data_IF_281824306774
#
_entry.id   IF_281824306774
#
_cell.length_a   1.000
_cell.length_b   1.000
_cell.length_c   1.000
_cell.angle_alpha   90.00
_cell.angle_beta   90.00
_cell.angle_gamma   90.00
#
_symmetry.space_group_name_H-M   'P 1'
#
loop_
_entity.id
_entity.type
_entity.pdbx_description
1 polymer ?
#
# COMPACT_ATOMS: atom_id res chain seq x y z
N UNK A 1 -4.34 25.04 -13.19
CA UNK A 1 -5.67 24.46 -11.96
C UNK A 1 -5.09 23.39 -11.06
N UNK A 2 -4.48 22.76 -11.27
CA UNK A 2 -4.00 21.43 -11.00
C UNK A 2 -2.71 21.58 -9.40
N UNK A 3 -2.22 22.78 -9.80
CA UNK A 3 -0.75 22.85 -9.12
C UNK A 3 -1.49 23.57 -7.99
N UNK A 4 -2.59 24.58 -8.24
CA UNK A 4 -2.96 25.50 -6.63
C UNK A 4 -3.45 24.71 -5.81
N UNK A 5 -3.75 23.24 -6.26
CA UNK A 5 -4.48 22.18 -5.17
C UNK A 5 -3.58 21.58 -4.88
N UNK A 6 -2.39 21.64 -5.39
CA UNK A 6 -1.04 20.63 -5.05
C UNK A 6 -0.83 21.73 -3.29
N UNK A 7 -0.96 23.06 -3.59
CA UNK A 7 0.08 23.73 -2.55
C UNK A 7 -0.97 24.10 -1.21
N UNK A 8 -2.44 23.98 -1.31
CA UNK A 8 -3.57 23.98 -0.28
C UNK A 8 -3.33 22.66 0.49
N UNK A 9 -3.26 21.51 0.05
CA UNK A 9 -2.97 20.13 0.98
C UNK A 9 -1.70 20.23 1.78
N UNK A 10 -0.60 21.17 1.14
CA UNK A 10 0.74 20.68 1.79
C UNK A 10 0.75 22.04 2.85
N UNK A 11 0.34 23.10 3.00
CA UNK A 11 0.31 24.20 3.35
C UNK A 11 -0.59 23.52 4.27
N UNK A 12 -1.81 22.84 4.10
CA UNK A 12 -2.57 22.62 5.34
C UNK A 12 -1.83 21.35 6.32
N UNK A 13 -1.19 20.49 5.80
CA UNK A 13 -0.51 19.56 6.69
C UNK A 13 0.78 20.15 7.29
N UNK A 14 1.25 21.31 6.82
CA UNK A 14 2.25 22.26 7.24
C UNK A 14 1.91 22.63 8.62
N UNK A 15 0.72 23.29 7.94
CA UNK A 15 -0.04 24.10 9.21
C UNK A 15 -0.22 23.41 10.62
N UNK A 16 -1.30 22.55 10.26
CA UNK A 16 -1.45 21.62 11.58
C UNK A 16 0.13 21.03 12.39
N UNK A 17 0.60 20.48 11.25
CA UNK A 17 2.27 19.82 11.93
C UNK A 17 2.94 21.28 12.90
N UNK A 18 2.94 22.75 12.10
CA UNK A 18 3.48 23.45 13.11
C UNK A 18 3.04 23.69 13.70
N UNK A 19 1.51 23.90 14.15
CA UNK A 19 0.94 23.84 15.32
C UNK A 19 0.55 22.72 16.20
N UNK A 20 1.72 21.53 16.05
CA UNK A 20 1.72 20.38 16.38
C UNK A 20 1.17 20.31 17.95
N UNK A 21 1.89 21.17 18.88
CA UNK A 21 1.61 21.07 20.24
C UNK A 21 0.01 21.67 20.52
N UNK A 22 -0.51 22.02 19.38
CA UNK A 22 -2.23 21.87 19.80
C UNK A 22 -2.44 20.94 18.79
N UNK A 23 -2.52 20.84 17.62
CA UNK A 23 -2.91 19.47 17.14
C UNK A 23 -2.94 18.16 17.02
N UNK A 24 -1.71 17.88 18.07
CA UNK A 24 -1.01 16.63 18.41
C UNK A 24 -0.51 15.65 16.77
N UNK A 25 -0.32 16.45 15.38
CA UNK A 25 0.06 15.87 14.72
C UNK A 25 1.64 16.04 14.46
N UNK A 26 2.17 15.27 13.50
CA UNK A 26 3.85 15.46 13.50
C UNK A 26 4.28 14.34 12.55
N UNK A 27 3.91 13.84 11.34
CA UNK A 27 4.03 14.02 10.09
C UNK A 27 3.91 14.65 9.04
N UNK A 28 5.06 15.07 8.41
CA UNK A 28 5.06 15.68 7.23
C UNK A 28 4.67 15.24 5.94
N UNK A 29 3.79 15.08 5.12
CA UNK A 29 3.58 14.08 3.86
C UNK A 29 4.48 14.51 2.42
N UNK A 30 5.28 13.85 2.56
CA UNK A 30 6.70 14.27 1.58
C UNK A 30 6.54 13.42 0.14
N UNK A 31 5.42 12.31 0.18
CA UNK A 31 5.57 11.46 -1.28
C UNK A 31 4.88 12.71 -2.20
N UNK A 32 5.70 12.86 -3.44
CA UNK A 32 4.53 13.77 -4.39
C UNK A 32 3.90 13.08 -5.20
N UNK A 33 4.09 11.85 -6.03
CA UNK A 33 3.43 11.04 -6.74
C UNK A 33 2.01 10.75 -6.31
N UNK A 34 2.04 10.07 -4.69
CA UNK A 34 1.20 9.28 -4.40
C UNK A 34 0.16 10.26 -4.18
N UNK A 35 0.70 11.21 -3.43
CA UNK A 35 0.17 12.47 -2.74
C UNK A 35 -0.40 12.99 -3.93
N UNK A 36 -0.21 12.66 -5.52
CA UNK A 36 -1.05 13.85 -6.58
C UNK A 36 -2.12 12.91 -6.70
N UNK A 37 -1.95 11.34 -6.82
CA UNK A 37 -3.04 10.69 -6.99
C UNK A 37 -4.28 10.59 -6.02
N UNK A 38 -4.10 10.77 -4.50
CA UNK A 38 -4.86 10.69 -3.67
C UNK A 38 -5.72 12.07 -3.76
N UNK A 39 -5.08 13.03 -3.65
CA UNK A 39 -5.75 14.15 -3.84
C UNK A 39 -6.56 14.53 -5.04
N UNK A 40 -6.10 13.90 -6.24
CA UNK A 40 -6.82 13.65 -7.20
C UNK A 40 -8.05 13.47 -7.05
N UNK A 41 -8.04 12.02 -6.60
CA UNK A 41 -9.35 10.42 -5.96
C UNK A 41 -10.48 11.93 -5.32
N UNK A 42 -9.83 12.36 -4.27
CA UNK A 42 -10.83 13.10 -3.52
C UNK A 42 -11.24 14.69 -4.13
N UNK A 43 -10.70 15.00 -4.65
CA UNK A 43 -11.02 16.18 -5.62
C UNK A 43 -12.38 16.08 -7.00
N UNK A 44 -12.48 14.78 -7.17
CA UNK A 44 -13.40 14.22 -8.02
C UNK A 44 -14.69 13.79 -7.47
N UNK A 45 -14.50 13.48 -6.40
CA UNK A 45 -15.62 13.01 -5.72
C UNK A 45 -15.97 14.26 -5.29
N UNK A 46 -15.53 15.27 -4.26
CA UNK A 46 -16.29 16.41 -4.29
C UNK A 46 -16.58 16.96 -5.19
N UNK A 47 -16.18 17.01 -6.85
CA UNK A 47 -17.00 17.75 -7.71
C UNK A 47 -17.92 17.24 -8.29
N UNK A 48 -17.85 15.61 -8.40
CA UNK A 48 -18.76 15.06 -9.03
C UNK A 48 -20.10 14.56 -7.93
N UNK A 49 -19.93 14.89 -7.10
CA UNK A 49 -20.84 13.89 -5.90
C UNK A 49 -21.73 15.20 -5.45
N UNK A 50 -21.03 16.51 -5.13
CA UNK A 50 -21.54 17.53 -4.00
C UNK A 50 -21.56 18.57 -5.21
N UNK A 51 -21.22 18.82 -6.45
CA UNK A 51 -21.53 19.81 -7.67
C UNK A 51 -20.78 21.01 -7.28
N UNK A 52 -20.13 20.98 -6.46
CA UNK A 52 -19.46 22.35 -6.72
C UNK A 52 -18.63 23.12 -7.12
N UNK A 53 -18.70 24.40 -7.38
CA UNK A 53 -17.83 25.10 -8.53
C UNK A 53 -16.25 24.28 -7.93
N UNK A 54 -15.55 24.69 -8.95
CA UNK A 54 -13.88 24.31 -9.16
C UNK A 54 -13.28 24.70 -7.72
N UNK A 55 -13.34 26.28 -7.47
CA UNK A 55 -12.65 26.68 -6.85
C UNK A 55 -12.88 26.49 -5.42
N UNK A 56 -14.18 26.45 -4.95
CA UNK A 56 -14.80 25.77 -3.79
C UNK A 56 -14.26 24.39 -4.07
N UNK A 57 -14.43 23.73 -4.65
CA UNK A 57 -13.84 21.87 -4.43
C UNK A 57 -12.35 22.08 -4.07
N UNK A 58 -11.85 22.59 -4.86
CA UNK A 58 -10.14 22.79 -4.87
C UNK A 58 -9.95 22.89 -3.21
N UNK A 59 -10.19 24.27 -2.47
CA UNK A 59 -9.93 24.22 -1.48
C UNK A 59 -10.43 23.74 -0.50
N UNK A 60 -11.80 23.28 -0.26
CA UNK A 60 -12.37 21.47 0.63
C UNK A 60 -11.59 20.86 0.72
N UNK A 61 -11.39 20.15 -0.90
CA UNK A 61 -10.51 19.13 -1.52
C UNK A 61 -9.00 18.97 -1.00
N UNK A 62 -8.18 20.44 -0.76
CA UNK A 62 -7.04 20.29 -0.34
C UNK A 62 -7.22 20.29 1.56
N UNK A 63 -7.84 21.23 1.60
CA UNK A 63 -8.43 21.11 3.51
C UNK A 63 -8.22 19.73 3.82
N UNK A 64 -9.49 18.98 3.82
CA UNK A 64 -9.54 17.42 3.82
C UNK A 64 -8.52 16.89 3.94
N UNK A 65 -7.62 16.75 2.63
CA UNK A 65 -6.30 15.85 2.55
C UNK A 65 -5.56 16.22 3.03
N UNK A 66 -4.76 17.52 3.37
CA UNK A 66 -4.32 18.05 4.29
C UNK A 66 -4.55 17.57 5.72
N UNK A 67 -5.99 17.60 6.16
CA UNK A 67 -6.02 17.18 7.38
C UNK A 67 -5.74 15.51 7.32
N UNK A 68 -6.26 14.81 6.30
CA UNK A 68 -6.40 13.32 6.61
C UNK A 68 -4.88 12.72 6.38
N UNK A 69 -3.98 14.03 5.87
CA UNK A 69 -2.49 13.29 5.75
C UNK A 69 -2.12 13.66 7.46
N UNK A 70 -2.13 14.62 8.19
CA UNK A 70 -1.36 15.34 9.17
C UNK A 70 -1.74 14.13 10.52
N UNK A 71 -3.01 13.55 10.68
CA UNK A 71 -3.48 12.52 11.30
C UNK A 71 -3.46 11.49 10.79
N UNK A 72 -3.25 10.64 9.47
CA UNK A 72 -2.80 9.49 9.19
C UNK A 72 -1.02 9.07 9.12
N UNK A 73 -1.25 10.04 8.54
CA UNK A 73 0.85 10.19 8.78
C UNK A 73 1.28 9.97 10.65
N UNK A 74 0.74 11.02 11.51
CA UNK A 74 1.03 10.46 12.87
C UNK A 74 0.28 9.20 13.42
N UNK A 75 -0.46 8.78 13.27
CA UNK A 75 -1.31 7.59 13.62
C UNK A 75 -0.46 6.37 13.85
N UNK A 76 0.50 6.35 12.55
CA UNK A 76 1.57 5.09 12.50
C UNK A 76 2.52 5.69 12.94
N UNK A 77 2.93 6.59 13.57
CA UNK A 77 4.61 6.21 14.10
C UNK A 77 5.04 5.74 14.52
N UNK A 78 3.76 5.16 15.96
CA UNK A 78 4.56 3.94 16.69
C UNK A 78 4.77 3.02 16.35
N UNK A 79 3.57 2.32 15.30
CA UNK A 79 3.78 1.13 14.56
C UNK A 79 4.96 1.00 13.68
N UNK A 80 4.96 2.16 13.11
CA UNK A 80 6.50 1.84 11.80
C UNK A 80 7.57 2.32 12.67
N UNK A 81 8.00 2.99 14.12
CA UNK A 81 8.88 3.05 14.43
C UNK A 81 9.18 1.45 15.20
N UNK A 82 8.72 0.99 15.39
CA UNK A 82 8.42 -0.49 16.04
C UNK A 82 9.11 -1.39 14.45
N UNK A 83 8.48 -1.48 13.62
CA UNK A 83 8.77 -2.45 12.64
C UNK A 83 10.40 -2.00 12.09
N UNK A 84 10.60 -0.99 11.72
CA UNK A 84 11.79 0.18 11.59
C UNK A 84 13.07 0.21 12.81
N UNK A 85 13.02 -0.41 13.80
CA UNK A 85 13.64 -0.07 15.01
C UNK A 85 14.07 1.56 15.14
N UNK A 86 13.46 2.50 15.12
CA UNK A 86 12.96 4.37 15.47
C UNK A 86 13.54 4.79 14.39
N UNK A 87 13.70 4.51 13.22
CA UNK A 87 14.49 4.91 12.38
C UNK A 87 14.33 6.35 11.96
N UNK A 88 13.23 7.29 12.81
CA UNK A 88 13.14 8.35 12.83
C UNK A 88 12.64 8.75 11.69
N UNK A 89 11.67 7.99 10.51
CA UNK A 89 10.55 8.63 9.96
C UNK A 89 8.97 7.35 10.04
N UNK A 90 8.05 8.36 9.32
CA UNK A 90 6.62 7.52 9.41
C UNK A 90 5.83 7.64 8.09
N UNK A 91 5.36 7.10 7.13
CA UNK A 91 4.36 6.52 5.99
C UNK A 91 3.65 7.74 5.32
N UNK A 92 3.99 8.17 4.21
CA UNK A 92 3.02 8.67 3.42
C UNK A 92 2.76 8.01 2.35
N UNK A 93 0.94 7.22 2.42
CA UNK A 93 1.08 5.86 1.69
C UNK A 93 -0.83 6.25 1.33
N UNK A 94 -1.29 5.86 0.47
CA UNK A 94 -2.78 5.50 0.20
C UNK A 94 -3.31 4.71 1.61
N UNK A 95 -2.65 3.53 2.21
CA UNK A 95 -3.28 2.84 2.76
C UNK A 95 -2.74 2.90 4.86
N UNK A 96 -2.01 4.15 5.01
CA UNK A 96 -1.74 4.59 6.37
C UNK A 96 -3.12 4.02 7.05
N UNK A 97 -4.13 4.11 6.79
CA UNK A 97 -5.33 3.79 8.11
C UNK A 97 -5.18 2.08 8.50
N UNK A 98 -4.85 1.55 6.67
CA UNK A 98 -4.69 0.00 7.05
C UNK A 98 -3.78 -0.13 7.69
N UNK A 99 -2.51 0.25 7.78
CA UNK A 99 -1.75 0.03 8.37
C UNK A 99 -1.47 0.21 9.80
N UNK A 100 -2.36 1.05 10.35
CA UNK A 100 -2.90 1.53 11.81
C UNK A 100 -3.35 0.53 12.41
N UNK A 101 -4.74 -0.06 11.16
CA UNK A 101 -5.47 -1.09 11.78
C UNK A 101 -5.10 -2.21 11.91
N UNK A 102 -3.92 -2.72 10.70
CA UNK A 102 -3.47 -3.47 11.08
C UNK A 102 -2.18 -3.94 12.01
N UNK A 103 -1.63 -2.99 12.73
CA UNK A 103 -0.61 -2.18 13.48
C UNK A 103 -1.45 -3.11 14.96
N UNK A 104 -2.78 -2.42 14.98
CA UNK A 104 -3.44 -2.86 16.31
C UNK A 104 -4.10 -4.45 16.11
N UNK A 105 -4.21 -5.34 15.70
CA UNK A 105 -4.53 -6.66 15.51
C UNK A 105 -3.75 -7.53 15.08
N UNK A 106 -2.17 -7.29 14.75
CA UNK A 106 -1.61 -8.19 14.52
C UNK A 106 -0.94 -9.01 15.59
N UNK A 107 -1.08 -8.37 16.53
CA UNK A 107 -0.29 -9.51 17.67
C UNK A 107 -1.39 -10.61 18.31
N UNK A 108 -2.29 -10.14 17.79
CA UNK A 108 -3.59 -11.49 18.20
C UNK A 108 -3.33 -12.99 17.91
N UNK A 109 -2.48 -12.63 16.62
CA UNK A 109 -2.45 -13.92 15.77
C UNK A 109 -1.23 -14.86 15.63
N UNK A 110 -0.22 -14.08 16.43
CA UNK A 110 1.23 -14.98 16.71
C UNK A 110 1.81 -14.04 17.33
N UNK A 111 3.22 -14.63 17.77
CA UNK A 111 4.30 -14.11 18.15
C UNK A 111 5.47 -13.81 17.04
N UNK A 112 6.03 -12.70 17.21
CA UNK A 112 6.59 -12.07 16.42
C UNK A 112 8.06 -12.63 16.64
N UNK A 113 8.62 -12.95 17.63
CA UNK A 113 9.94 -13.69 18.08
C UNK A 113 9.59 -15.08 17.68
N UNK A 114 8.86 -15.59 17.38
CA UNK A 114 9.08 -17.38 17.04
C UNK A 114 8.34 -17.22 15.78
N UNK A 115 7.78 -16.60 14.96
CA UNK A 115 7.45 -16.51 13.75
C UNK A 115 7.94 -15.23 12.46
N UNK A 116 9.02 -14.93 13.00
CA UNK A 116 9.25 -14.02 11.73
C UNK A 116 9.91 -14.76 10.68
N UNK A 117 9.33 -14.26 9.31
CA UNK A 117 10.06 -14.67 7.71
C UNK A 117 11.49 -14.38 7.60
N UNK A 118 11.98 -13.58 8.35
CA UNK A 118 13.33 -13.24 8.30
C UNK A 118 14.52 -14.60 9.13
N UNK A 119 13.68 -15.06 9.98
CA UNK A 119 14.36 -15.74 10.99
C UNK A 119 13.92 -17.53 10.68
N UNK A 120 13.35 -17.57 9.66
CA UNK A 120 12.94 -18.92 10.01
C UNK A 120 14.29 -19.50 9.27
N UNK A 121 14.59 -20.89 10.16
CA UNK A 121 15.43 -21.77 9.92
C UNK A 121 15.21 -23.32 9.38
N UNK A 122 15.07 -23.07 8.06
CA UNK A 122 14.19 -24.25 7.39
C UNK A 122 15.58 -25.14 7.31
N UNK A 123 15.10 -26.62 7.57
CA UNK A 123 16.27 -27.84 7.23
C UNK A 123 16.25 -28.31 5.79
N UNK A 124 17.83 -28.44 6.01
CA UNK A 124 18.27 -29.78 5.09
C UNK A 124 18.22 -28.18 3.71
N UNK A 125 17.76 -28.93 2.73
CA UNK A 125 17.90 -27.94 1.28
C UNK A 125 17.10 -26.76 1.00
N UNK A 126 15.80 -26.76 1.97
CA UNK A 126 14.95 -26.20 2.37
C UNK A 126 15.61 -24.27 2.77
N UNK A 127 17.32 -24.37 3.48
CA UNK A 127 17.91 -23.60 3.86
C UNK A 127 18.29 -22.65 2.67
N UNK A 128 17.70 -23.02 1.32
CA UNK A 128 17.94 -22.03 0.23
C UNK A 128 17.24 -21.09 0.72
N UNK A 129 16.20 -21.16 1.35
CA UNK A 129 15.24 -19.94 1.43
C UNK A 129 15.13 -18.70 2.62
N UNK A 130 16.58 -19.23 3.39
CA UNK A 130 17.15 -18.01 3.98
C UNK A 130 18.05 -16.92 3.58
N UNK A 131 18.18 -17.29 2.18
CA UNK A 131 18.70 -16.36 1.44
C UNK A 131 17.59 -15.39 0.87
N UNK A 132 17.55 -14.27 1.16
CA UNK A 132 16.46 -13.16 0.44
C UNK A 132 16.37 -13.35 -1.02
N UNK A 133 17.08 -12.93 -1.67
CA UNK A 133 17.07 -13.01 -3.53
C UNK A 133 16.98 -14.05 -4.11
N UNK A 134 17.60 -15.20 -3.42
CA UNK A 134 16.99 -16.56 -3.72
C UNK A 134 15.27 -17.09 -3.43
N UNK A 135 15.48 -17.24 -2.35
CA UNK A 135 13.89 -17.07 -1.76
C UNK A 135 12.78 -16.48 -2.32
N UNK A 136 12.85 -15.28 -2.72
CA UNK A 136 12.42 -14.70 -3.65
C UNK A 136 11.90 -14.12 -4.89
N UNK A 137 13.23 -15.18 -5.87
CA UNK A 137 13.26 -15.60 -6.90
C UNK A 137 12.51 -16.67 -7.36
N UNK A 138 12.71 -18.07 -6.35
CA UNK A 138 11.88 -18.89 -6.29
C UNK A 138 10.71 -18.76 -6.15
N UNK A 139 9.90 -17.93 -5.02
CA UNK A 139 8.80 -18.19 -4.61
C UNK A 139 7.96 -17.47 -5.65
N UNK A 140 8.76 -16.35 -6.68
CA UNK A 140 8.15 -15.32 -7.48
C UNK A 140 8.46 -16.15 -8.93
N UNK A 141 9.08 -17.00 -9.52
CA UNK A 141 9.42 -17.87 -10.61
C UNK A 141 7.65 -18.74 -10.23
N UNK A 142 7.60 -19.49 -8.73
CA UNK A 142 6.22 -20.19 -8.64
C UNK A 142 4.82 -19.61 -8.69
N UNK A 143 5.17 -18.38 -8.01
CA UNK A 143 4.08 -17.25 -8.57
C UNK A 143 3.38 -17.82 -9.76
N UNK A 144 4.01 -16.84 -10.13
CA UNK A 144 4.12 -15.62 -11.66
C UNK A 144 3.55 -17.25 -12.60
N UNK A 145 4.81 -18.15 -12.20
CA UNK A 145 4.73 -19.25 -12.78
C UNK A 145 3.11 -20.25 -12.76
N UNK A 146 3.13 -19.97 -12.04
CA UNK A 146 1.17 -20.52 -12.01
C UNK A 146 0.26 -19.48 -12.39
N UNK A 147 0.53 -18.76 -12.25
CA UNK A 147 -0.65 -17.41 -13.17
C UNK A 147 -0.33 -17.95 -14.24
N UNK A 148 0.65 -17.49 -15.25
CA UNK A 148 1.10 -17.56 -17.04
C UNK A 148 0.40 -19.25 -17.16
N UNK A 149 0.82 -20.37 -16.65
CA UNK A 149 0.05 -21.66 -17.05
C UNK A 149 -1.11 -21.94 -16.92
N UNK A 150 -2.00 -20.85 -15.94
CA UNK A 150 -3.44 -20.57 -15.89
C UNK A 150 -4.21 -20.40 -17.17
N UNK A 151 -3.25 -19.68 -17.72
CA UNK A 151 -3.50 -19.16 -18.80
C UNK A 151 -3.72 -19.76 -20.53
N UNK A 152 -2.54 -21.10 -19.92
CA UNK A 152 -2.14 -22.02 -21.07
C UNK A 152 -1.07 -21.94 -21.85
N UNK A 153 -0.55 -22.95 -21.85
CA UNK A 153 1.06 -23.28 -22.48
C UNK A 153 1.12 -22.69 -23.87
N UNK A 154 -0.01 -22.89 -24.91
CA UNK A 154 0.55 -21.95 -26.18
C UNK A 154 0.62 -20.41 -25.62
N UNK A 155 -0.51 -20.21 -24.63
CA UNK A 155 -0.68 -18.70 -24.54
C UNK A 155 1.22 -18.28 -23.97
N UNK A 156 1.93 -18.64 -23.08
CA UNK A 156 2.51 -18.69 -22.57
C UNK A 156 4.17 -18.79 -23.98
N UNK A 157 4.13 -19.49 -24.80
CA UNK A 157 5.34 -19.73 -25.41
C UNK A 157 5.14 -18.54 -26.56
N UNK A 158 3.85 -18.18 -26.57
CA UNK A 158 3.78 -17.40 -27.30
C UNK A 158 4.69 -15.95 -26.68
N UNK A 159 4.21 -15.62 -25.42
CA UNK A 159 4.31 -14.89 -24.79
C UNK A 159 6.26 -14.97 -24.65
N UNK A 160 6.82 -16.01 -24.51
CA UNK A 160 8.09 -16.22 -24.53
C UNK A 160 9.03 -15.92 -26.17
N UNK A 161 8.08 -15.53 -27.22
CA UNK A 161 9.19 -14.67 -28.49
C UNK A 161 9.79 -15.63 -28.76
N UNK A 162 9.63 -16.89 -28.72
CA UNK A 162 11.13 -17.81 -29.16
C UNK A 162 12.13 -18.63 -28.31
N UNK A 163 11.79 -18.29 -27.02
CA UNK A 163 12.58 -19.06 -25.55
C UNK A 163 11.15 -19.92 -25.31
N UNK A 164 11.66 -21.08 -24.67
CA UNK A 164 11.12 -22.12 -23.61
C UNK A 164 10.35 -21.65 -23.01
N UNK A 165 9.15 -21.97 -22.76
CA UNK A 165 8.32 -20.95 -21.91
C UNK A 165 8.71 -21.22 -20.19
N UNK A 166 9.07 -22.81 -20.34
CA UNK A 166 9.75 -22.78 -18.62
C UNK A 166 11.32 -21.87 -18.73
N UNK A 167 12.03 -21.32 -19.57
CA UNK A 167 12.98 -20.65 -19.42
C UNK A 167 12.26 -19.33 -19.21
N UNK A 168 11.13 -18.90 -20.17
CA UNK A 168 10.49 -17.54 -20.11
C UNK A 168 9.85 -17.40 -18.61
N UNK A 169 9.27 -18.32 -18.04
CA UNK A 169 8.96 -18.06 -16.07
C UNK A 169 10.33 -18.03 -15.32
N UNK A 170 11.03 -18.74 -15.69
CA UNK A 170 12.20 -18.39 -14.70
C UNK A 170 12.85 -17.40 -14.51
N UNK A 171 12.82 -16.66 -16.18
CA UNK A 171 13.42 -15.54 -16.52
C UNK A 171 12.75 -14.24 -15.37
N UNK A 172 11.90 -14.38 -15.67
CA UNK A 172 10.84 -13.49 -15.16
C UNK A 172 10.45 -13.68 -13.54
N UNK A 173 10.72 -14.33 -12.91
CA UNK A 173 10.90 -14.88 -11.40
C UNK A 173 12.20 -14.31 -10.91
N UNK A 174 13.57 -14.42 -11.77
CA UNK A 174 15.10 -13.88 -11.32
C UNK A 174 14.88 -12.63 -11.70
N UNK A 175 13.98 -11.96 -12.52
CA UNK A 175 14.19 -10.54 -12.91
C UNK A 175 13.13 -9.69 -11.42
N UNK A 176 12.62 -10.85 -11.27
CA UNK A 176 11.38 -10.14 -10.10
C UNK A 176 12.57 -9.72 -8.99
N UNK A 177 13.19 -10.78 -8.60
CA UNK A 177 14.52 -10.72 -7.56
C UNK A 177 15.29 -9.75 -7.41
N UNK A 178 16.18 -9.79 -8.81
CA UNK A 178 16.85 -8.42 -9.36
C UNK A 178 16.53 -7.15 -9.15
N UNK A 179 15.70 -6.78 -9.47
CA UNK A 179 14.35 -5.06 -9.19
C UNK A 179 14.29 -5.21 -7.79
N UNK A 180 13.76 -6.05 -6.83
CA UNK A 180 13.74 -6.05 -5.35
C UNK A 180 15.05 -5.95 -5.12
N UNK A 181 16.41 -6.63 -5.52
CA UNK A 181 17.69 -5.97 -4.74
C UNK A 181 17.50 -4.57 -5.01
N UNK A 182 17.54 -4.09 -6.04
CA UNK A 182 18.11 -2.39 -6.99
C UNK A 182 17.23 -2.31 -6.01
N UNK A 183 15.11 -2.47 -5.78
CA UNK A 183 14.81 -1.30 -4.99
C UNK A 183 15.12 -1.05 -3.73
N UNK A 184 15.48 -2.34 -3.02
CA UNK A 184 15.66 -2.24 -1.54
C UNK A 184 17.19 -1.29 -1.28
N UNK A 185 18.22 -1.44 -1.92
CA UNK A 185 19.41 -1.02 -1.82
C UNK A 185 19.17 0.82 -2.04
N UNK A 186 18.04 1.19 -3.29
CA UNK A 186 18.00 2.57 -3.60
C UNK A 186 16.98 3.30 -2.26
N UNK A 187 16.17 2.49 -1.67
CA UNK A 187 15.27 3.15 -0.62
C UNK A 187 15.91 3.01 0.16
N UNK A 188 16.48 2.06 0.87
CA UNK A 188 17.98 2.51 2.15
C UNK A 188 18.79 3.29 1.97
N UNK A 189 19.26 4.14 0.52
CA UNK A 189 20.69 5.12 0.06
C UNK A 189 19.20 6.49 0.69
N UNK A 190 18.34 6.26 -0.36
CA UNK A 190 17.66 7.04 -0.35
C UNK A 190 16.55 7.70 0.96
N UNK A 191 16.04 6.65 2.14
CA UNK A 191 15.85 7.13 3.47
C UNK A 191 16.84 7.64 4.32
N UNK A 192 18.43 7.14 4.00
CA UNK A 192 19.53 7.72 4.92
C UNK A 192 19.17 9.38 4.48
N UNK A 193 19.54 9.82 3.40
CA UNK A 193 19.60 10.93 3.22
C UNK A 193 18.51 12.15 3.53
N UNK A 194 17.18 11.28 3.55
CA UNK A 194 16.15 12.14 4.29
C UNK A 194 16.43 12.30 5.18
N UNK A 195 16.80 11.22 6.36
CA UNK A 195 16.65 11.65 7.51
C UNK A 195 18.01 12.50 7.93
N UNK A 196 18.40 12.63 7.55
CA UNK A 196 20.04 13.35 7.76
C UNK A 196 19.24 14.70 7.28
N UNK A 197 18.94 15.08 5.99
CA UNK A 197 18.43 16.64 5.58
C UNK A 197 17.18 16.85 6.41
N UNK A 198 16.57 15.84 6.81
CA UNK A 198 14.94 16.56 7.41
C UNK A 198 15.52 16.75 9.04
N UNK A 199 16.50 16.62 9.66
CA UNK A 199 17.17 16.82 11.40
C UNK A 199 17.42 18.20 10.95
N UNK A 200 18.10 18.73 10.00
CA UNK A 200 18.37 20.04 10.21
C UNK A 200 16.89 20.99 10.09
N UNK A 201 16.20 20.65 9.15
CA UNK A 201 14.84 21.47 8.88
C UNK A 201 13.82 21.36 10.71
N UNK A 202 14.22 19.99 11.14
CA UNK A 202 13.68 19.87 12.52
C UNK A 202 13.64 20.53 13.31
N UNK A 203 15.25 20.81 13.66
CA UNK A 203 16.06 21.24 14.92
C UNK A 203 16.41 23.47 14.10
N UNK A 204 15.68 23.76 13.04
CA UNK A 204 15.35 24.89 12.94
C UNK A 204 13.69 25.66 12.69
N UNK A 205 12.83 24.98 12.14
CA UNK A 205 12.08 25.26 11.59
C UNK A 205 10.11 24.90 12.17
N UNK A 206 11.12 23.22 12.49
CA UNK A 206 9.69 22.36 12.76
C UNK A 206 9.98 21.64 13.88
N UNK A 207 9.88 22.06 15.09
CA UNK A 207 10.57 21.02 16.10
C UNK A 207 9.27 20.37 16.63
N UNK A 208 9.41 18.81 16.66
CA UNK A 208 8.88 17.31 16.48
C UNK A 208 8.47 17.11 15.35
N UNK A 209 8.44 17.81 14.39
CA UNK A 209 8.00 17.29 12.71
C UNK A 209 8.31 15.47 12.70
N UNK A 210 7.77 14.85 11.89
CA UNK A 210 8.55 13.45 11.25
C UNK A 210 8.21 13.53 10.05
N UNK A 211 9.73 13.40 9.02
CA UNK A 211 9.20 13.07 7.91
C UNK A 211 8.59 11.95 7.59
N UNK A 212 7.44 11.72 6.62
CA UNK A 212 6.47 10.87 6.55
C UNK A 212 7.06 10.55 4.45
N UNK A 213 7.30 9.50 4.50
CA UNK A 213 8.12 9.16 3.07
C UNK A 213 7.13 7.79 2.85
N UNK A 214 7.77 7.46 0.95
CA UNK A 214 7.15 6.34 0.40
C UNK A 214 7.09 4.89 1.25
N UNK A 215 5.87 4.32 1.56
CA UNK A 215 5.47 2.99 1.62
C UNK A 215 6.56 1.91 1.20
N UNK A 216 7.74 2.32 -0.26
CA UNK A 216 8.74 1.35 -0.20
C UNK A 216 9.97 1.45 0.93
N UNK A 217 9.98 2.37 1.85
CA UNK A 217 10.72 2.34 3.20
C UNK A 217 10.47 1.56 3.77
N UNK A 218 9.19 0.53 3.82
CA UNK A 218 9.37 -0.41 4.70
C UNK A 218 10.03 -1.66 4.33
N UNK A 219 10.09 -1.94 3.21
CA UNK A 219 10.03 -3.27 2.13
C UNK A 219 11.72 -3.72 2.73
N UNK A 220 12.80 -2.49 2.93
CA UNK A 220 14.44 -3.08 3.19
C UNK A 220 14.50 -3.71 4.34
N UNK A 221 13.46 -3.83 5.59
CA UNK A 221 13.38 -3.81 7.18
C UNK A 221 12.79 -5.59 7.25
N UNK A 222 12.31 -6.11 5.88
CA UNK A 222 11.59 -7.38 6.32
C UNK A 222 11.19 -7.70 4.46
N UNK A 223 12.22 -7.99 3.82
CA UNK A 223 12.21 -8.26 2.47
C UNK A 223 11.19 -9.72 2.10
N UNK A 224 11.42 -10.33 3.06
CA UNK A 224 10.70 -11.92 2.55
C UNK A 224 9.49 -12.11 2.80
N UNK A 225 9.08 -11.17 4.18
CA UNK A 225 7.54 -10.85 4.45
C UNK A 225 7.37 -10.02 3.52
N UNK A 226 7.57 -8.82 2.93
CA UNK A 226 6.95 -8.25 1.59
C UNK A 226 6.62 -9.35 0.61
N UNK A 227 7.41 -10.16 0.40
CA UNK A 227 7.20 -10.80 -1.00
C UNK A 227 5.72 -11.69 -0.46
N UNK A 228 5.77 -11.95 0.48
CA UNK A 228 4.93 -12.86 0.34
C UNK A 228 3.69 -12.02 1.18
N UNK A 229 3.80 -10.93 1.44
CA UNK A 229 2.65 -10.37 1.73
C UNK A 229 2.24 -9.99 0.59
N UNK A 230 2.61 -9.73 -0.67
CA UNK A 230 2.14 -9.48 -2.02
C UNK A 230 1.60 -10.85 -2.62
N UNK A 231 2.09 -11.98 -2.19
CA UNK A 231 1.63 -13.00 -2.40
C UNK A 231 -0.14 -13.33 -1.59
N UNK A 232 0.21 -13.01 -0.76
CA UNK A 232 -1.26 -13.52 0.16
C UNK A 232 -2.60 -12.45 -0.29
N UNK A 233 -2.21 -11.25 -0.81
CA UNK A 233 -2.76 -10.09 -1.25
C UNK A 233 -3.39 -10.16 -2.57
N UNK A 234 -2.72 -10.85 -3.59
CA UNK A 234 -2.72 -11.54 -4.42
C UNK A 234 -3.94 -12.15 -4.51
N UNK A 235 -4.24 -13.51 -3.41
CA UNK A 235 -4.96 -14.69 -3.52
C UNK A 235 -5.95 -13.84 -2.62
N UNK A 236 -5.97 -13.33 -1.67
CA UNK A 236 -7.40 -12.11 -1.13
C UNK A 236 -7.92 -11.38 -2.13
N UNK A 237 -7.55 -11.10 -3.04
CA UNK A 237 -7.65 -10.41 -4.43
C UNK A 237 -8.75 -11.38 -5.22
N UNK A 238 -8.10 -12.43 -5.35
CA UNK A 238 -8.99 -12.88 -6.70
C UNK A 238 -10.06 -13.86 -5.41
N UNK A 239 -9.86 -14.07 -4.54
CA UNK A 239 -11.60 -14.02 -3.15
C UNK A 239 -11.92 -13.76 -3.53
N UNK A 240 -11.67 -11.88 -3.24
CA UNK A 240 -12.70 -11.12 -3.35
C UNK A 240 -13.65 -10.75 -4.75
N UNK A 241 -12.68 -11.12 -5.81
CA UNK A 241 -13.05 -10.98 -6.77
C UNK A 241 -14.56 -12.42 -7.14
N UNK A 242 -13.66 -13.47 -6.60
CA UNK A 242 -14.76 -14.11 -6.66
C UNK A 242 -16.30 -14.43 -5.66
N UNK A 243 -15.97 -13.41 -5.03
CA UNK A 243 -17.01 -13.18 -4.13
C UNK A 243 -18.17 -11.94 -4.51
N UNK A 244 -17.43 -11.26 -5.48
CA UNK A 244 -18.11 -10.34 -6.40
C UNK A 244 -18.77 -10.82 -7.23
N UNK A 245 -18.08 -11.84 -8.00
CA UNK A 245 -19.12 -12.50 -9.03
C UNK A 245 -19.87 -13.33 -8.52
N UNK A 246 -20.05 -14.06 -7.20
CA UNK A 246 -21.28 -15.07 -6.97
C UNK A 246 -22.24 -13.94 -6.45
N UNK A 247 -22.09 -12.67 -5.81
CA UNK A 247 -22.75 -11.61 -5.42
C UNK A 247 -23.64 -10.96 -7.19
N UNK A 248 -23.35 -11.06 -8.26
CA UNK A 248 -23.40 -10.57 -9.48
C UNK A 248 -22.92 -9.21 -9.10
N UNK A 249 -21.89 -8.61 -8.82
CA UNK A 249 -22.18 -7.41 -8.88
C UNK A 249 -22.05 -6.31 -10.19
N UNK A 250 -21.93 -5.41 -10.26
CA UNK A 250 -22.34 -4.69 -11.98
C UNK A 250 -20.62 -4.11 -11.97
N UNK A 251 -20.18 -4.50 -11.18
CA UNK A 251 -18.55 -3.69 -10.83
C UNK A 251 -17.94 -4.52 -10.42
N UNK A 252 -16.78 -5.15 -11.66
CA UNK A 252 -15.62 -5.94 -11.66
C UNK A 252 -14.33 -4.96 -11.35
N UNK A 253 -13.51 -5.04 -9.96
CA UNK A 253 -12.46 -4.48 -10.20
C UNK A 253 -11.34 -5.73 -10.76
N UNK A 254 -10.67 -4.91 -11.71
CA UNK A 254 -8.91 -5.46 -12.14
C UNK A 254 -8.21 -5.31 -11.26
N UNK A 255 -7.46 -5.85 -10.33
CA UNK A 255 -6.30 -5.63 -10.21
C UNK A 255 -4.86 -5.13 -10.97
N UNK A 256 -4.42 -4.24 -10.20
CA UNK A 256 -3.30 -3.62 -10.79
C UNK A 256 -1.99 -4.44 -9.65
N UNK A 257 -0.52 -4.63 -10.66
CA UNK A 257 0.21 -5.18 -9.93
C UNK A 257 0.77 -4.26 -8.60
N UNK A 258 1.15 -2.46 -9.34
CA UNK A 258 1.13 -1.70 -8.24
C UNK A 258 0.53 -1.93 -7.06
N UNK A 259 -0.73 -1.54 -6.93
CA UNK A 259 -1.79 -1.97 -5.59
C UNK A 259 -1.41 -2.86 -4.86
N UNK A 260 -1.68 -4.26 -5.77
CA UNK A 260 -1.05 -5.71 -5.09
C UNK A 260 0.40 -5.15 -3.93
N UNK A 261 1.44 -4.66 -4.72
CA UNK A 261 2.74 -5.20 -4.34
C UNK A 261 3.10 -4.13 -3.50
N UNK A 262 2.31 -2.84 -3.51
CA UNK A 262 2.67 -1.67 -2.79
C UNK A 262 1.63 -1.67 -1.13
N UNK A 263 0.57 -2.32 -1.36
CA UNK A 263 -0.37 -2.05 -0.48
C UNK A 263 -0.35 -3.53 0.19
N UNK A 264 0.21 -4.78 -0.31
CA UNK A 264 0.35 -6.11 0.24
C UNK A 264 1.48 -6.37 0.76
N UNK A 265 2.53 -5.95 0.30
CA UNK A 265 4.04 -5.97 0.95
C UNK A 265 3.94 -5.45 2.15
N UNK A 266 3.78 -3.96 2.16
CA UNK A 266 4.18 -3.01 3.35
C UNK A 266 3.21 -3.92 4.77
N UNK A 267 2.28 -3.80 4.44
CA UNK A 267 1.83 -3.88 5.40
C UNK A 267 1.95 -6.04 6.08
N UNK A 268 2.59 -7.18 4.91
CA UNK A 268 3.28 -8.11 4.94
C UNK A 268 4.23 -7.99 6.10
N UNK A 269 5.11 -6.94 5.63
CA UNK A 269 6.27 -5.85 6.60
C UNK A 269 5.50 -5.90 8.15
N UNK A 270 4.64 -5.43 8.06
CA UNK A 270 4.08 -4.58 9.47
C UNK A 270 3.62 -5.51 10.53
N UNK A 271 2.61 -7.11 9.72
CA UNK A 271 2.43 -7.85 10.16
C UNK A 271 3.64 -9.05 10.86
N UNK A 272 4.53 -8.99 9.97
CA UNK A 272 5.30 -10.22 10.27
C UNK A 272 6.19 -9.22 11.83
N UNK A 273 6.44 -8.22 11.72
CA UNK A 273 6.99 -7.77 12.84
C UNK A 273 6.23 -7.66 13.92
N UNK A 274 4.70 -7.45 14.05
CA UNK A 274 4.01 -7.39 15.33
C UNK A 274 3.25 -8.49 15.25
N UNK A 275 3.37 -9.27 14.52
CA UNK A 275 2.14 -11.14 15.03
C UNK A 275 2.87 -11.71 13.96
N UNK A 276 3.95 -12.35 13.42
CA UNK A 276 4.65 -13.00 13.15
C UNK A 276 4.21 -13.89 11.54
N UNK A 277 4.47 -14.88 11.20
CA UNK A 277 4.01 -15.34 10.06
C UNK A 277 2.82 -15.71 9.89
N UNK A 278 1.54 -16.24 11.37
CA UNK A 278 0.46 -16.17 11.62
C UNK A 278 -0.37 -15.32 10.94
N UNK A 279 -0.10 -14.14 11.06
CA UNK A 279 -0.79 -13.38 10.91
C UNK A 279 -1.08 -12.86 9.69
N UNK A 280 -0.43 -13.58 8.43
CA UNK A 280 -0.80 -13.61 7.07
C UNK A 280 -1.61 -14.43 6.45
N UNK A 281 -1.83 -15.58 7.32
CA UNK A 281 -3.43 -16.10 7.08
C UNK A 281 -4.51 -15.93 7.75
N UNK A 282 -4.87 -14.38 8.34
CA UNK A 282 -5.68 -13.72 8.63
C UNK A 282 -5.62 -12.69 7.66
N UNK A 283 -4.56 -11.73 6.66
CA UNK A 283 -4.61 -11.03 5.63
C UNK A 283 -5.81 -11.68 4.84
N UNK A 284 -6.26 -12.66 4.55
CA UNK A 284 -7.50 -13.39 3.65
C UNK A 284 -8.33 -12.88 3.87
N UNK A 285 -9.01 -11.81 5.08
CA UNK A 285 -10.23 -11.22 5.27
C UNK A 285 -10.71 -9.66 5.23
N UNK A 286 -9.15 -9.18 5.74
CA UNK A 286 -9.93 -7.61 5.77
C UNK A 286 -8.94 -6.19 5.00
N UNK A 287 -8.11 -6.63 4.31
CA UNK A 287 -7.90 -5.31 3.64
C UNK A 287 -7.79 -5.10 2.39
N UNK A 288 -9.03 -6.11 1.67
CA UNK A 288 -9.28 -5.42 0.75
C UNK A 288 -10.95 -5.77 0.69
N UNK A 289 -11.21 -6.41 1.07
CA UNK A 289 -13.22 -6.26 1.49
C UNK A 289 -13.70 -5.63 1.77
N UNK A 290 -12.79 -4.29 2.43
CA UNK A 290 -13.29 -3.16 2.56
C UNK A 290 -13.41 -1.94 1.35
N UNK A 291 -12.16 -2.18 1.07
CA UNK A 291 -12.11 -1.42 -0.59
C UNK A 291 -12.97 -1.72 -1.38
N UNK A 292 -12.77 -3.05 -1.90
CA UNK A 292 -13.60 -3.13 -3.26
C UNK A 292 -14.82 -3.36 -2.86
N UNK A 293 -15.19 -4.08 -1.52
CA UNK A 293 -16.74 -3.64 -1.54
C UNK A 293 -17.95 -2.58 -1.43
N UNK A 294 -16.94 -1.57 -1.05
CA UNK A 294 -17.12 -0.06 -1.31
C UNK A 294 -17.70 0.54 -2.57
N UNK A 295 -16.93 0.35 -3.59
CA UNK A 295 -16.95 0.79 -4.63
C UNK A 295 -18.16 -0.27 -5.11
N UNK A 296 -18.39 -1.55 -4.45
CA UNK A 296 -20.08 -1.99 -4.96
C UNK A 296 -20.84 -1.41 -4.44
N UNK A 297 -20.75 -1.36 -3.97
CA UNK A 297 -22.19 -0.92 -2.77
C UNK A 297 -22.38 0.59 -2.64
N UNK A 298 -21.84 1.36 -3.47
CA UNK A 298 -22.05 3.02 -4.14
C UNK A 298 -23.23 2.75 -4.99
N UNK A 299 -23.64 1.88 -5.55
CA UNK A 299 -24.28 1.65 -6.37
C UNK A 299 -26.02 0.83 -6.10
N UNK A 300 -25.74 0.55 -4.78
CA UNK A 300 -26.94 -0.06 -4.36
C UNK A 300 -27.79 1.04 -3.43
N UNK A 301 -27.32 1.82 -3.01
CA UNK A 301 -27.87 3.24 -2.19
C UNK A 301 -28.47 3.97 -3.43
N UNK A 302 -28.31 4.17 -4.92
CA UNK A 302 -27.99 4.64 -5.85
C UNK A 302 -29.67 4.42 -6.27
N UNK A 303 -29.86 3.10 -6.65
CA UNK A 303 -31.00 2.92 -7.12
C UNK A 303 -32.79 3.38 -5.62
N UNK A 304 -32.23 3.46 -4.45
CA UNK A 304 -33.25 3.47 -3.82
C UNK A 304 -33.06 5.17 -3.14
N UNK A 305 -32.11 5.99 -3.74
CA UNK A 305 -32.15 7.27 -4.20
C UNK A 305 -33.01 7.85 -5.30
N UNK A 306 -32.71 6.83 -6.09
CA UNK A 306 -33.25 7.91 -7.60
C UNK A 306 -34.66 7.22 -7.78
N UNK A 307 -35.44 6.03 -6.91
CA UNK A 307 -36.50 6.25 -7.21
C UNK A 307 -37.14 6.81 -5.99
N UNK A 308 -37.07 7.95 -5.21
CA UNK A 308 -37.64 9.27 -4.18
C UNK A 308 -37.09 10.94 -5.11
N UNK A 309 -36.19 10.61 -6.31
CA UNK A 309 -36.46 11.84 -7.28
C UNK A 309 -36.79 11.50 -8.28
N UNK A 310 -37.72 11.06 -8.69
CA UNK A 310 -38.23 11.30 -10.46
C UNK A 310 -37.63 11.63 -11.35
N UNK A 311 -36.19 11.52 -11.57
CA UNK A 311 -35.60 11.35 -12.77
C UNK A 311 -35.30 10.64 -13.77
N UNK A 312 -36.67 10.02 -14.26
CA UNK A 312 -36.47 8.85 -15.82
C UNK A 312 -36.26 10.02 -17.12
N UNK A 313 -35.51 10.62 -17.64
CA UNK A 313 -35.41 11.36 -18.29
C UNK A 313 -33.87 11.08 -19.42
N UNK A 314 -34.26 10.46 -20.79
CA UNK A 314 -34.04 10.44 -21.93
C UNK A 314 -32.64 11.01 -21.98
N UNK A 315 -30.96 10.47 -22.21
CA UNK A 315 -30.60 10.75 -23.34
C UNK A 315 -29.02 10.17 -23.55
#
# INVERSE_FOLDING_TARGET
MSDTFLYWRFFTNLVLVLFGRYTGAKGIFLTGNTGVSHSQAVLWLIVFWLGFGWVQSIVIAGVLTGVFWAFSTTLIVKPIAKVTNNAGFTIAHNQMLGLWFFSKFAHKFGDPEKHDAENLKLPGWLAIFNHNVTAIAIVMTLFVGGFLLATGIDNVQLMAKGKPWYIYIINLGLQFSMYMVILLQGVRMMVGEINGSFKGWQDRFIPNAIPAVDVAALLPFSPNAATLGFVFCTFGTIFSMGILLLIHSPIMVLPGFVPLFFSGGPIGVLANRMGGISFRYYLYFLVRDYSDFRYGMGHSFNRAGKRRCGLDGNI
#
